data_IF_660581833952
#
_entry.id   IF_660581833952
#
_cell.length_a   1.000
_cell.length_b   1.000
_cell.length_c   1.000
_cell.angle_alpha   90.00
_cell.angle_beta   90.00
_cell.angle_gamma   90.00
#
_symmetry.space_group_name_H-M   'P 1'
#
loop_
_entity.id
_entity.type
_entity.pdbx_description
1 polymer ?
#
# COMPACT_ATOMS: atom_id res chain seq x y z
N UNK A 1 4.37 15.08 28.61
CA UNK A 1 4.37 14.63 27.59
C UNK A 1 5.30 15.33 26.85
N UNK A 2 6.53 14.59 26.43
CA UNK A 2 7.09 15.19 25.19
C UNK A 2 6.66 14.06 24.10
N UNK A 3 6.04 15.00 22.93
CA UNK A 3 5.38 13.96 21.82
C UNK A 3 6.93 13.38 21.16
N UNK A 4 8.27 13.83 21.32
CA UNK A 4 9.60 12.91 20.54
C UNK A 4 10.14 12.10 21.09
N UNK A 5 9.44 11.69 22.58
CA UNK A 5 9.58 10.18 23.24
C UNK A 5 8.33 9.10 22.69
N UNK A 6 7.62 9.15 21.51
CA UNK A 6 6.47 8.90 21.21
C UNK A 6 6.47 8.37 19.14
N UNK A 7 7.35 9.54 18.52
CA UNK A 7 7.41 9.56 16.96
C UNK A 7 8.98 9.92 17.03
N UNK A 8 9.25 8.73 15.95
CA UNK A 8 10.61 8.78 15.12
C UNK A 8 10.09 9.99 14.38
N UNK A 9 11.09 10.99 14.07
CA UNK A 9 10.89 12.14 13.19
C UNK A 9 11.92 11.50 11.63
N UNK A 10 12.70 10.99 12.17
CA UNK A 10 13.31 9.97 11.03
C UNK A 10 12.41 9.20 9.79
N UNK A 11 11.55 8.83 10.71
CA UNK A 11 10.72 7.87 10.29
C UNK A 11 8.97 8.52 9.69
N UNK A 12 8.96 9.25 10.07
CA UNK A 12 7.77 10.20 9.74
C UNK A 12 7.32 10.35 7.89
N UNK A 13 8.45 10.66 7.15
CA UNK A 13 8.15 10.36 5.91
C UNK A 13 7.60 9.20 5.11
N UNK A 14 8.67 8.03 5.85
CA UNK A 14 8.16 7.03 5.23
C UNK A 14 6.35 6.49 5.56
N UNK A 15 6.23 7.20 7.09
CA UNK A 15 4.83 6.93 7.69
C UNK A 15 3.85 7.71 6.90
N UNK A 16 3.88 8.66 6.46
CA UNK A 16 3.42 9.52 5.58
C UNK A 16 3.10 8.93 3.95
N UNK A 17 3.97 8.06 3.39
CA UNK A 17 3.77 7.28 2.61
C UNK A 17 3.11 6.18 2.73
N UNK A 18 3.17 5.37 4.13
CA UNK A 18 2.66 4.27 4.70
C UNK A 18 1.22 4.56 4.44
N UNK A 19 0.65 5.96 4.78
CA UNK A 19 -0.40 6.21 5.13
C UNK A 19 -1.20 6.28 3.98
N UNK A 20 -0.89 6.83 2.89
CA UNK A 20 -1.34 7.13 1.49
C UNK A 20 -1.65 5.67 1.18
N UNK A 21 -0.49 4.75 0.95
CA UNK A 21 -0.62 3.34 1.11
C UNK A 21 -2.26 2.68 1.76
N UNK A 22 -2.19 2.92 2.80
CA UNK A 22 -3.07 2.52 3.70
C UNK A 22 -4.71 3.02 3.39
N UNK A 23 -4.20 3.97 3.08
CA UNK A 23 -5.95 4.58 2.11
C UNK A 23 -6.26 3.79 0.61
N UNK A 24 -4.76 3.37 0.03
CA UNK A 24 -5.52 2.68 -1.13
C UNK A 24 -6.19 1.68 -0.69
N UNK A 25 -5.69 1.11 0.16
CA UNK A 25 -5.78 -0.27 1.26
C UNK A 25 -7.08 -0.30 1.07
N UNK A 26 -7.33 0.38 2.43
CA UNK A 26 -8.64 1.21 2.78
C UNK A 26 -9.82 1.01 1.86
N UNK A 27 -9.77 1.70 0.38
CA UNK A 27 -10.87 1.95 -0.38
C UNK A 27 -11.40 -0.04 -0.94
N UNK A 28 -9.92 -0.69 -0.76
CA UNK A 28 -10.29 -1.91 -1.27
C UNK A 28 -11.87 -2.53 -0.06
N UNK A 29 -11.28 -2.74 1.08
CA UNK A 29 -11.28 -3.23 2.07
C UNK A 29 -12.74 -3.07 2.19
N UNK A 30 -13.50 -1.67 1.68
CA UNK A 30 -14.70 -1.16 2.06
C UNK A 30 -15.23 -0.75 1.25
N UNK A 31 -14.80 -0.77 -0.21
CA UNK A 31 -16.13 -0.59 -1.52
C UNK A 31 -15.63 -1.74 -2.24
N UNK A 32 -14.97 -2.64 -2.18
CA UNK A 32 -14.96 -4.43 -2.95
C UNK A 32 -15.87 -5.14 -3.21
N UNK A 33 -16.92 -5.06 -1.81
CA UNK A 33 -18.20 -5.73 -1.88
C UNK A 33 -19.11 -5.17 -2.83
N UNK A 34 -19.31 -3.93 -2.33
CA UNK A 34 -20.76 -3.37 -3.06
C UNK A 34 -20.60 -3.15 -4.42
N UNK A 35 -19.42 -2.73 -4.63
CA UNK A 35 -18.55 -2.93 -6.11
C UNK A 35 -18.86 -4.00 -7.00
N UNK A 36 -18.26 -5.22 -6.19
CA UNK A 36 -18.77 -6.93 -6.75
C UNK A 36 -19.98 -6.92 -6.88
N UNK A 37 -21.29 -6.38 -6.08
CA UNK A 37 -22.72 -6.38 -5.86
C UNK A 37 -23.15 -5.93 -7.58
N UNK A 38 -22.76 -4.84 -7.29
CA UNK A 38 -23.05 -3.92 -8.80
C UNK A 38 -22.83 -4.36 -9.80
N UNK A 39 -21.69 -5.42 -9.94
CA UNK A 39 -21.00 -5.65 -11.17
C UNK A 39 -21.05 -7.33 -11.51
N UNK A 40 -22.06 -7.66 -10.52
CA UNK A 40 -22.74 -9.65 -10.35
C UNK A 40 -21.47 -10.32 -9.95
N UNK A 41 -20.25 -9.64 -9.72
CA UNK A 41 -19.19 -10.65 -8.93
C UNK A 41 -19.03 -11.03 -7.64
N UNK A 42 -20.00 -10.81 -6.88
CA UNK A 42 -19.93 -11.21 -5.46
C UNK A 42 -19.18 -12.67 -5.48
N UNK A 43 -19.74 -13.40 -5.69
CA UNK A 43 -18.71 -14.38 -5.98
C UNK A 43 -17.38 -14.51 -5.53
N UNK A 44 -16.84 -13.93 -6.77
CA UNK A 44 -15.51 -13.82 -6.96
C UNK A 44 -14.76 -13.13 -6.17
N UNK A 45 -15.78 -11.99 -5.56
CA UNK A 45 -14.85 -10.64 -4.27
C UNK A 45 -15.31 -11.42 -3.08
N UNK A 46 -15.27 -13.12 -2.94
CA UNK A 46 -15.34 -13.59 -1.70
C UNK A 46 -14.07 -14.53 -1.54
N UNK A 47 -13.35 -14.30 -2.61
CA UNK A 47 -11.99 -15.00 -2.79
C UNK A 47 -10.98 -14.44 -2.93
N UNK A 48 -11.72 -13.28 -3.75
CA UNK A 48 -10.23 -11.76 -3.78
C UNK A 48 -9.32 -11.95 -2.34
N UNK A 49 -9.43 -11.82 -1.47
CA UNK A 49 -8.42 -11.77 -0.29
C UNK A 49 -7.94 -12.98 -0.05
N UNK A 50 -7.99 -13.94 -0.39
CA UNK A 50 -7.38 -15.46 -0.95
C UNK A 50 -6.38 -15.50 -1.60
N UNK A 51 -6.44 -14.47 -2.92
CA UNK A 51 -5.70 -14.62 -3.60
C UNK A 51 -4.77 -13.60 -3.50
N UNK A 52 -4.90 -12.31 -2.79
CA UNK A 52 -4.31 -11.32 -2.29
C UNK A 52 -3.18 -12.01 -1.44
N UNK A 53 -3.48 -13.03 -0.19
CA UNK A 53 -2.99 -13.69 0.90
C UNK A 53 -1.83 -14.68 0.38
N UNK A 54 -2.28 -15.46 -0.26
CA UNK A 54 -1.38 -16.20 -1.46
C UNK A 54 -0.07 -15.63 -2.03
N UNK A 55 -0.59 -14.39 -3.03
CA UNK A 55 0.34 -14.00 -3.70
C UNK A 55 1.56 -13.20 -2.76
N UNK A 56 0.56 -12.22 -1.89
CA UNK A 56 1.43 -11.96 -0.32
C UNK A 56 2.31 -13.20 0.28
N UNK A 57 2.16 -13.86 0.73
CA UNK A 57 2.93 -14.94 1.17
C UNK A 57 4.24 -15.30 0.16
N UNK A 58 4.00 -15.58 -0.72
CA UNK A 58 5.02 -16.13 -1.77
C UNK A 58 5.75 -15.17 -2.44
N UNK A 59 5.47 -13.82 -2.10
CA UNK A 59 6.47 -12.91 -2.77
C UNK A 59 7.26 -12.38 -1.88
N UNK A 60 6.87 -12.21 -0.37
CA UNK A 60 7.47 -11.51 0.43
C UNK A 60 8.78 -12.16 1.12
N UNK A 61 8.97 -13.31 0.79
CA UNK A 61 10.81 -14.12 1.09
C UNK A 61 11.67 -13.50 -0.41
N UNK A 62 10.78 -13.49 -1.40
CA UNK A 62 11.54 -13.08 -2.48
C UNK A 62 12.02 -11.76 -2.34
N UNK A 63 10.98 -10.84 -1.81
CA UNK A 63 11.38 -9.60 -1.92
C UNK A 63 12.08 -9.02 -0.89
N UNK A 64 12.43 -9.97 0.25
CA UNK A 64 13.02 -9.99 1.63
C UNK A 64 14.27 -9.96 1.02
N UNK A 65 14.96 -10.90 0.18
CA UNK A 65 16.47 -11.76 -0.44
C UNK A 65 16.64 -10.25 -1.50
N UNK A 66 15.58 -9.90 -2.64
CA UNK A 66 16.20 -9.25 -3.52
C UNK A 66 16.70 -7.76 -2.78
N UNK A 67 15.88 -7.23 -1.94
CA UNK A 67 16.18 -5.94 -0.65
C UNK A 67 17.58 -6.28 0.10
N UNK A 68 17.53 -7.46 0.29
CA UNK A 68 18.97 -8.25 0.87
C UNK A 68 20.50 -7.78 0.02
N UNK A 69 20.03 -8.49 -1.10
CA UNK A 69 21.10 -8.24 -2.09
C UNK A 69 21.01 -7.12 -2.86
N UNK A 70 20.44 -6.18 -2.81
CA UNK A 70 20.67 -5.24 -3.93
C UNK A 70 20.31 -3.83 -2.91
N UNK A 71 18.87 -3.33 -2.75
CA UNK A 71 18.75 -2.24 -2.06
C UNK A 71 16.73 -1.83 -2.52
N UNK A 72 16.19 -1.47 -1.16
CA UNK A 72 14.97 -1.34 -1.21
C UNK A 72 14.09 -1.24 -2.53
N UNK A 73 14.56 0.28 -3.03
CA UNK A 73 14.34 0.32 -4.68
C UNK A 73 13.88 -0.47 -5.46
N UNK A 74 14.74 -1.99 -5.77
CA UNK A 74 14.45 -3.06 -6.36
C UNK A 74 12.95 -3.86 -6.29
N UNK A 75 12.66 -3.35 -4.78
CA UNK A 75 10.87 -4.40 -4.60
C UNK A 75 10.12 -3.15 -4.74
N UNK A 76 10.32 -1.75 -3.68
CA UNK A 76 9.27 -1.05 -4.11
C UNK A 76 8.68 -0.06 -4.62
N UNK A 77 9.34 -0.18 -6.07
CA UNK A 77 9.21 0.40 -7.49
C UNK A 77 7.96 -0.20 -7.80
N UNK A 78 8.86 -1.96 -8.59
CA UNK A 78 7.37 -3.01 -8.59
C UNK A 78 6.75 -2.79 -8.06
N UNK A 79 6.37 -2.71 -6.68
CA UNK A 79 4.82 -3.31 -5.61
C UNK A 79 4.62 -1.57 -5.80
N UNK A 80 4.95 -0.83 -5.98
CA UNK A 80 4.36 0.25 -6.33
C UNK A 80 3.52 0.11 -8.20
N UNK A 81 3.76 -0.38 -8.76
CA UNK A 81 3.43 -0.91 -10.41
C UNK A 81 2.47 -1.68 -9.92
N UNK A 82 2.67 -2.44 -9.24
CA UNK A 82 1.42 -3.52 -9.04
C UNK A 82 0.50 -3.24 -8.17
N UNK A 83 0.83 -2.20 -7.37
CA UNK A 83 -0.51 -1.23 -7.11
C UNK A 83 -1.32 -0.77 -7.59
N UNK A 84 -0.80 0.32 -8.70
CA UNK A 84 -1.56 0.80 -9.71
C UNK A 84 -1.92 -0.26 -10.79
N UNK A 85 -1.57 -1.42 -10.93
CA UNK A 85 -2.39 -2.59 -11.64
C UNK A 85 -3.36 -2.69 -11.18
N UNK A 86 -3.33 -2.82 -9.91
CA UNK A 86 -4.40 -3.35 -8.83
C UNK A 86 -5.49 -2.80 -9.58
N UNK A 87 -5.60 -1.48 -9.36
CA UNK A 87 -6.78 -0.33 -9.17
C UNK A 87 -7.47 0.04 -11.02
N UNK A 88 -6.32 -0.54 -12.26
CA UNK A 88 -6.59 -0.07 -13.10
C UNK A 88 -7.39 -1.60 -13.45
N UNK A 89 -7.13 -2.99 -12.92
CA UNK A 89 -7.64 -3.93 -12.75
C UNK A 89 -8.79 -3.88 -12.43
N UNK A 90 -9.32 -3.23 -11.45
CA UNK A 90 -11.05 -2.91 -10.43
C UNK A 90 -11.55 -2.24 -11.26
N UNK A 91 -11.19 -0.95 -12.15
CA UNK A 91 -11.67 -0.62 -12.86
C UNK A 91 -12.13 -1.02 -13.95
N UNK A 92 -11.64 -2.07 -14.99
CA UNK A 92 -12.05 -3.45 -15.79
C UNK A 92 -12.11 -4.54 -15.25
N UNK A 93 -12.81 -4.55 -14.41
CA UNK A 93 -12.94 -6.11 -13.82
C UNK A 93 -14.39 -6.39 -14.69
N UNK A 94 -14.75 -6.81 -15.51
CA UNK A 94 -15.90 -7.33 -15.73
C UNK A 94 -16.16 -8.58 -15.39
N UNK A 95 -15.08 -9.06 -15.21
CA UNK A 95 -15.65 -10.70 -14.90
C UNK A 95 -14.77 -11.43 -13.95
N UNK A 96 -15.00 -12.53 -12.98
CA UNK A 96 -14.74 -12.68 -11.90
C UNK A 96 -12.88 -12.94 -12.31
N UNK A 97 -12.31 -13.07 -13.19
CA UNK A 97 -10.80 -14.06 -13.19
C UNK A 97 -9.94 -12.20 -13.14
N UNK A 98 -10.50 -11.40 -13.77
CA UNK A 98 -10.05 -10.05 -13.60
C UNK A 98 -10.08 -9.53 -11.89
N UNK A 99 -10.78 -9.72 -11.58
CA UNK A 99 -11.03 -9.39 -10.22
C UNK A 99 -9.92 -10.21 -9.24
N UNK A 100 -9.91 -11.53 -9.36
CA UNK A 100 -9.18 -12.13 -8.75
C UNK A 100 -7.81 -11.64 -8.91
N UNK A 101 -7.34 -11.59 -10.59
CA UNK A 101 -6.25 -11.03 -10.79
C UNK A 101 -5.46 -9.71 -10.04
N UNK A 102 -6.66 -9.03 -10.15
CA UNK A 102 -6.05 -7.65 -9.19
C UNK A 102 -6.15 -8.22 -7.98
N UNK A 103 -6.32 -8.83 -6.96
CA UNK A 103 -6.29 -9.67 -5.68
C UNK A 103 -4.65 -10.39 -5.51
N UNK A 104 -4.53 -10.82 -6.85
CA UNK A 104 -2.82 -11.22 -6.97
C UNK A 104 -2.08 -9.90 -6.91
N UNK A 105 -2.35 -8.90 -7.86
CA UNK A 105 -1.45 -7.69 -7.91
C UNK A 105 -1.44 -7.34 -6.29
N UNK A 106 -2.87 -6.64 -5.48
CA UNK A 106 -2.57 -6.43 -4.32
C UNK A 106 -1.84 -6.91 -3.47
N UNK A 107 -1.42 -8.56 -3.65
CA UNK A 107 -0.88 -9.05 -2.48
C UNK A 107 0.54 -8.75 -2.91
N UNK A 108 1.23 -8.74 -4.26
CA UNK A 108 2.29 -8.40 -4.67
C UNK A 108 2.99 -6.91 -4.14
N UNK A 109 1.59 -5.88 -4.76
CA UNK A 109 1.80 -4.60 -4.34
C UNK A 109 1.60 -4.45 -3.04
N UNK A 110 0.61 -4.04 -2.37
CA UNK A 110 0.95 -3.73 -0.98
C UNK A 110 1.30 -4.46 0.13
N UNK A 111 1.10 -6.21 0.00
CA UNK A 111 1.81 -7.43 0.68
C UNK A 111 3.19 -6.63 0.84
N UNK A 112 4.17 -6.35 -0.78
CA UNK A 112 5.06 -6.16 -0.18
C UNK A 112 5.71 -4.22 0.45
N UNK A 113 4.61 -3.78 -0.10
CA UNK A 113 5.22 -2.71 0.11
C UNK A 113 4.97 -2.82 1.99
N UNK A 114 3.72 -3.14 2.84
CA UNK A 114 3.83 -3.08 3.64
C UNK A 114 5.04 -3.09 4.62
N UNK A 115 5.66 -4.47 4.12
CA UNK A 115 6.78 -4.68 4.86
C UNK A 115 8.07 -3.95 4.64
N UNK A 116 7.98 -3.74 3.39
CA UNK A 116 9.30 -3.03 2.71
C UNK A 116 9.11 -1.26 3.62
N UNK A 117 8.54 -0.72 3.89
CA UNK A 117 8.08 0.36 4.41
C UNK A 117 8.38 0.11 5.79
N UNK A 118 7.88 -0.78 6.68
CA UNK A 118 8.46 -0.77 7.73
C UNK A 118 9.68 -1.00 8.26
N UNK A 119 10.27 -1.90 7.31
CA UNK A 119 11.92 -2.04 7.15
C UNK A 119 12.38 -0.62 6.93
N UNK A 120 11.87 0.35 6.29
CA UNK A 120 13.03 1.36 6.01
C UNK A 120 12.42 2.43 7.55
N UNK A 121 11.70 2.41 7.47
CA UNK A 121 11.26 3.30 9.33
C UNK A 121 12.12 3.01 10.13
N UNK A 122 12.32 1.27 10.02
CA UNK A 122 13.30 0.44 10.89
C UNK A 122 14.88 1.33 10.62
N UNK A 123 15.14 1.56 9.34
CA UNK A 123 16.38 1.21 8.66
C UNK A 123 17.23 2.95 9.10
N UNK A 124 15.96 4.24 8.95
CA UNK A 124 16.32 5.44 8.38
C UNK A 124 16.57 5.93 10.18
N UNK A 125 16.45 4.99 11.24
CA UNK A 125 16.13 5.57 12.63
C UNK A 125 17.23 4.72 13.39
N UNK A 126 17.77 5.54 14.41
CA UNK A 126 18.76 5.07 15.23
C UNK A 126 18.53 4.20 16.15
N UNK A 127 19.16 2.96 16.17
CA UNK A 127 19.50 1.61 16.85
C UNK A 127 18.24 1.99 18.38
N UNK A 128 18.28 2.88 18.56
CA UNK A 128 17.58 3.08 20.16
C UNK A 128 16.57 3.43 20.34
N UNK A 129 15.99 3.66 18.64
CA UNK A 129 14.48 4.42 18.56
C UNK A 129 14.10 3.37 17.87
N UNK A 130 14.04 2.01 17.25
CA UNK A 130 13.60 0.68 16.87
C UNK A 130 12.07 0.88 17.03
N UNK A 131 11.55 0.46 17.93
CA UNK A 131 10.45 0.24 18.84
C UNK A 131 9.21 1.88 18.29
N UNK A 132 10.22 3.02 18.50
CA UNK A 132 9.78 4.23 18.01
C UNK A 132 9.19 4.54 16.85
N UNK A 133 10.38 3.94 15.93
CA UNK A 133 10.31 3.78 14.51
C UNK A 133 9.10 2.85 13.68
N UNK A 134 8.98 2.09 14.26
CA UNK A 134 7.93 0.83 14.10
C UNK A 134 6.99 1.30 14.50
N UNK A 135 6.49 2.39 15.90
CA UNK A 135 5.10 3.11 16.35
C UNK A 135 4.92 3.67 15.20
N UNK A 136 6.46 4.88 14.96
CA UNK A 136 5.32 6.25 13.96
C UNK A 136 5.15 5.39 12.33
N UNK A 137 5.42 4.56 11.90
CA UNK A 137 5.19 3.47 10.98
C UNK A 137 3.79 3.39 10.95
N UNK A 138 3.64 2.50 11.88
CA UNK A 138 1.80 1.81 12.44
C UNK A 138 0.68 3.37 12.25
N UNK A 139 1.11 4.19 13.11
CA UNK A 139 0.73 5.64 13.26
C UNK A 139 0.37 5.84 12.00
N UNK A 140 1.08 6.24 11.20
CA UNK A 140 0.75 6.10 9.79
C UNK A 140 -0.27 4.83 8.99
N UNK A 141 0.40 4.05 9.20
CA UNK A 141 -0.85 3.05 8.57
C UNK A 141 -2.38 2.76 9.11
N UNK A 142 -2.04 3.13 10.32
CA UNK A 142 -3.67 2.73 10.99
C UNK A 142 -4.74 4.43 10.63
N UNK A 143 -3.53 5.57 10.34
CA UNK A 143 -4.53 6.60 10.17
C UNK A 143 -5.26 6.73 8.72
N UNK A 144 -4.30 6.25 7.97
CA UNK A 144 -4.79 5.67 6.56
C UNK A 144 -5.62 4.64 6.41
N UNK A 145 -5.33 3.56 6.96
CA UNK A 145 -6.61 2.79 7.21
C UNK A 145 -7.91 2.95 8.12
N UNK A 146 -7.93 3.53 8.93
CA UNK A 146 -9.03 3.49 10.10
C UNK A 146 -9.87 5.32 9.19
N UNK A 147 -9.14 6.59 9.04
CA UNK A 147 -9.78 7.39 8.40
C UNK A 147 -10.02 6.92 6.83
N UNK A 148 -9.46 6.33 6.01
CA UNK A 148 -10.03 6.25 4.74
C UNK A 148 -11.04 5.73 4.80
N UNK A 149 -12.05 5.10 4.75
CA UNK A 149 -13.06 4.60 4.48
C UNK A 149 -14.24 5.84 4.81
N UNK A 150 -14.33 6.83 5.82
CA UNK A 150 -14.89 7.62 6.54
C UNK A 150 -14.34 8.72 5.24
N UNK A 151 -12.94 8.99 4.94
CA UNK A 151 -13.19 10.19 3.62
C UNK A 151 -13.49 9.93 2.36
N UNK A 152 -13.41 8.45 1.83
CA UNK A 152 -13.93 7.89 0.94
C UNK A 152 -15.70 8.26 0.94
N UNK A 153 -16.14 7.90 2.18
CA UNK A 153 -17.54 7.59 2.09
C UNK A 153 -18.01 9.23 2.12
N UNK A 154 -17.60 10.23 2.53
CA UNK A 154 -18.13 11.68 1.78
C UNK A 154 -18.47 11.40 0.15
N UNK A 155 -17.48 11.28 -0.41
CA UNK A 155 -17.45 11.63 -2.23
C UNK A 155 -18.51 9.98 -2.34
N UNK A 156 -18.69 9.00 -2.03
CA UNK A 156 -19.85 7.79 -2.43
C UNK A 156 -21.14 8.78 -2.98
N UNK A 157 -21.83 9.45 -2.62
CA UNK A 157 -22.66 9.93 -3.05
C UNK A 157 -22.93 10.79 -4.42
N UNK A 158 -21.47 10.89 -4.79
CA UNK A 158 -21.12 11.87 -5.81
C UNK A 158 -20.33 11.07 -7.04
N UNK A 159 -19.78 10.01 -6.70
CA UNK A 159 -18.51 9.32 -7.59
C UNK A 159 -19.85 7.69 -7.69
N UNK A 160 -18.93 7.48 -8.53
CA UNK A 160 -19.22 5.76 -8.69
C UNK A 160 -18.14 4.88 -7.88
N UNK A 161 -17.98 3.44 -7.45
CA UNK A 161 -16.59 2.61 -6.92
C UNK A 161 -15.91 2.71 -8.12
N UNK A 162 -15.95 2.30 -9.20
CA UNK A 162 -15.02 2.80 -10.51
C UNK A 162 -14.25 3.85 -10.36
N UNK A 163 -15.44 5.27 -10.07
CA UNK A 163 -14.57 6.36 -10.22
C UNK A 163 -13.49 6.22 -8.92
N UNK A 164 -14.13 5.85 -7.60
CA UNK A 164 -13.17 5.98 -6.44
C UNK A 164 -11.63 5.08 -6.90
N UNK A 165 -11.89 3.76 -7.35
CA UNK A 165 -11.00 2.90 -7.51
C UNK A 165 -9.93 3.66 -8.98
N UNK A 166 -10.45 4.29 -10.00
CA UNK A 166 -9.86 5.09 -10.74
C UNK A 166 -9.24 6.37 -10.27
N UNK A 167 -9.67 7.44 -8.94
CA UNK A 167 -9.12 8.19 -8.61
C UNK A 167 -7.84 7.51 -7.40
N UNK A 168 -8.34 6.26 -7.44
CA UNK A 168 -6.81 5.26 -6.27
C UNK A 168 -5.72 4.80 -6.86
N UNK A 169 -5.73 4.83 -8.12
CA UNK A 169 -4.85 4.38 -9.09
C UNK A 169 -3.94 5.38 -9.16
N UNK A 170 -4.53 7.25 -9.76
CA UNK A 170 -3.75 8.33 -9.45
C UNK A 170 -2.88 8.29 -8.28
N UNK A 171 -3.85 8.17 -7.03
CA UNK A 171 -3.19 8.55 -5.69
C UNK A 171 -1.87 7.74 -5.52
N UNK A 172 -1.77 6.52 -6.30
CA UNK A 172 -0.75 5.32 -5.89
C UNK A 172 0.35 5.85 -7.25
N UNK A 173 0.14 6.07 -7.60
CA UNK A 173 0.85 6.75 -9.19
C UNK A 173 1.77 8.28 -7.97
N UNK A 174 0.83 9.20 -7.48
CA UNK A 174 1.02 10.39 -7.40
C UNK A 174 2.25 9.75 -5.78
N UNK A 175 1.98 9.24 -4.81
CA UNK A 175 2.77 8.21 -4.16
C UNK A 175 3.75 7.58 -4.20
N UNK A 176 3.88 6.89 -5.26
CA UNK A 176 4.94 6.74 -6.31
C UNK A 176 6.28 7.62 -5.79
N UNK A 177 5.73 8.75 -6.90
CA UNK A 177 6.48 10.10 -6.54
C UNK A 177 7.15 10.39 -5.27
N UNK A 178 5.82 10.75 -4.46
CA UNK A 178 6.64 11.01 -3.10
C UNK A 178 7.61 10.49 -2.30
N UNK A 179 7.31 8.76 -2.62
CA UNK A 179 8.49 8.04 -2.25
C UNK A 179 9.61 8.15 -3.11
N UNK A 180 9.54 8.42 -3.93
CA UNK A 180 11.08 8.68 -4.80
C UNK A 180 11.88 10.00 -4.00
N UNK A 181 11.32 11.30 -3.50
CA UNK A 181 11.68 12.50 -3.46
C UNK A 181 11.95 11.88 -2.07
N UNK A 182 11.34 11.34 -1.29
CA UNK A 182 11.40 11.05 -0.11
C UNK A 182 12.65 10.07 0.12
N UNK A 183 12.79 9.10 0.12
CA UNK A 183 13.53 7.99 0.29
C UNK A 183 14.37 7.63 -1.29
N UNK A 184 13.53 7.21 -1.87
CA UNK A 184 14.57 6.25 -3.15
C UNK A 184 15.26 7.32 -4.12
N UNK A 185 15.78 8.58 -4.20
CA UNK A 185 16.86 9.32 -4.41
C UNK A 185 18.22 9.18 -3.62
N UNK A 186 17.82 8.66 -2.41
CA UNK A 186 18.60 8.88 -0.98
C UNK A 186 19.40 7.34 -1.36
N UNK A 187 18.65 6.45 -1.96
CA UNK A 187 19.42 4.87 -1.98
C UNK A 187 20.47 4.56 -3.17
N UNK A 188 19.97 5.66 -3.68
CA UNK A 188 20.49 5.67 -5.42
C UNK A 188 21.91 6.60 -4.94
N UNK A 189 22.05 7.53 -4.20
CA UNK A 189 23.06 8.35 -3.73
C UNK A 189 24.17 7.30 -2.99
N UNK A 190 24.05 6.50 -2.63
CA UNK A 190 24.60 5.51 -1.54
C UNK A 190 25.73 4.38 -2.23
N UNK A 191 25.32 4.40 -3.60
CA UNK A 191 26.35 3.30 -4.11
C UNK A 191 27.27 3.80 -4.42
N UNK A 192 28.53 4.05 -3.94
CA UNK A 192 30.36 4.41 -3.81
C UNK A 192 30.60 3.21 -2.35
#
# INVERSE_FOLDING_TARGET
FNIHNFIAKEAVPVAIVMMIIGLNYASILTFLKPFAEQRHLLEASSYFFIFYAVASLITRPIAGRMIDAKNENVVVYPAFLALIITFVLLVFSYNGWVLLLAGVFLGIGYGNLSSSMQAIAIKVSPSSKYGIATSTYFIGLDIGIGFGPSLLGLFTDSITYTQVYLIMAIVAALCTVLYLIVHGRKVHGNTY
#
